data_IF_685866029206
#
_entry.id   IF_685866029206
#
_cell.length_a   1.000
_cell.length_b   1.000
_cell.length_c   1.000
_cell.angle_alpha   90.00
_cell.angle_beta   90.00
_cell.angle_gamma   90.00
#
_symmetry.space_group_name_H-M   'P 1'
#
loop_
_entity.id
_entity.type
_entity.pdbx_description
1 polymer ?
#
# COMPACT_ATOMS: atom_id res chain seq x y z
N UNK A 1 -15.21 28.88 57.80
CA UNK A 1 -15.60 27.81 56.81
C UNK A 1 -14.68 26.87 56.70
N UNK A 2 -14.72 25.08 56.89
CA UNK A 2 -13.74 24.44 57.31
C UNK A 2 -13.51 23.82 56.11
N UNK A 3 -12.29 23.32 55.76
CA UNK A 3 -11.62 22.79 54.65
C UNK A 3 -12.57 21.60 54.53
N UNK A 4 -13.15 20.91 54.79
CA UNK A 4 -13.25 19.18 55.43
C UNK A 4 -14.99 19.38 54.19
N UNK A 5 -15.44 20.42 53.79
CA UNK A 5 -16.23 20.56 52.92
C UNK A 5 -15.95 20.64 51.64
N UNK A 6 -14.71 21.42 51.25
CA UNK A 6 -14.36 21.18 49.85
C UNK A 6 -14.20 19.81 49.22
N UNK A 7 -13.17 19.02 50.10
CA UNK A 7 -12.89 17.65 49.94
C UNK A 7 -13.91 16.34 49.50
N UNK A 8 -14.80 16.70 50.45
CA UNK A 8 -16.30 15.76 50.17
C UNK A 8 -17.07 15.96 49.43
N UNK A 9 -16.88 17.31 48.59
CA UNK A 9 -17.83 17.61 47.23
C UNK A 9 -17.18 16.86 46.01
N UNK A 10 -15.78 16.71 46.03
CA UNK A 10 -14.61 16.44 44.82
C UNK A 10 -14.70 15.30 44.94
N UNK A 11 -14.76 14.18 45.71
CA UNK A 11 -15.24 13.27 45.31
C UNK A 11 -16.52 12.30 44.93
N UNK A 12 -17.42 12.97 45.59
CA UNK A 12 -18.63 12.72 45.37
C UNK A 12 -19.21 12.88 43.58
N UNK A 13 -18.61 13.93 43.21
CA UNK A 13 -18.44 14.25 41.55
C UNK A 13 -17.75 13.08 40.64
N UNK A 14 -16.82 12.58 41.57
CA UNK A 14 -16.12 11.50 40.85
C UNK A 14 -16.44 9.73 40.43
N UNK A 15 -17.57 9.96 41.42
CA UNK A 15 -17.97 8.56 42.01
C UNK A 15 -19.05 8.17 40.15
N UNK A 16 -20.43 9.20 40.23
CA UNK A 16 -21.03 9.33 39.66
C UNK A 16 -20.67 9.42 37.99
N UNK A 17 -19.39 10.16 37.77
CA UNK A 17 -18.71 10.23 36.47
C UNK A 17 -18.20 8.97 35.80
N UNK A 18 -18.16 7.80 36.62
CA UNK A 18 -17.41 6.75 36.28
C UNK A 18 -18.35 5.29 35.23
N UNK A 19 -19.56 6.02 35.80
CA UNK A 19 -20.99 5.09 35.04
C UNK A 19 -20.92 6.03 33.47
N UNK A 20 -20.91 5.09 32.52
CA UNK A 20 -21.57 5.32 31.19
C UNK A 20 -20.48 6.43 30.69
N UNK A 21 -19.49 6.42 30.30
CA UNK A 21 -17.94 6.91 29.30
C UNK A 21 -18.42 6.30 27.88
N UNK A 22 -19.43 6.30 27.06
CA UNK A 22 -18.93 5.87 25.60
C UNK A 22 -17.50 5.56 25.15
N UNK A 23 -17.03 4.71 24.34
CA UNK A 23 -16.09 4.66 24.45
C UNK A 23 -15.62 5.52 23.55
N UNK A 24 -14.02 5.85 24.39
CA UNK A 24 -13.90 7.76 23.52
C UNK A 24 -13.45 7.37 21.52
N UNK A 25 -13.87 7.67 20.45
CA UNK A 25 -14.17 7.23 19.41
C UNK A 25 -12.10 7.31 19.32
N UNK A 26 -12.17 6.07 18.93
CA UNK A 26 -10.71 5.49 18.47
C UNK A 26 -10.20 6.50 17.36
N UNK A 27 -9.50 7.50 17.24
CA UNK A 27 -8.97 7.82 16.27
C UNK A 27 -8.05 7.25 16.20
N UNK A 28 -8.66 5.99 14.85
CA UNK A 28 -7.98 5.53 13.91
C UNK A 28 -6.86 6.62 13.09
N UNK A 29 -5.65 6.31 13.90
CA UNK A 29 -4.85 6.90 13.55
C UNK A 29 -4.50 6.42 11.99
N UNK A 30 -4.93 6.65 10.72
CA UNK A 30 -5.13 7.07 9.72
C UNK A 30 -4.70 5.43 9.55
N UNK A 31 -5.37 4.59 9.06
CA UNK A 31 -5.02 3.54 8.17
C UNK A 31 -5.11 4.01 7.03
N UNK A 32 -3.92 4.15 6.57
CA UNK A 32 -2.88 4.72 5.01
C UNK A 32 -3.48 3.57 3.93
N UNK A 33 -4.10 4.02 3.68
CA UNK A 33 -5.08 3.08 2.27
C UNK A 33 -4.22 2.20 1.96
N UNK A 34 -4.57 0.90 2.00
CA UNK A 34 -4.61 0.20 0.83
C UNK A 34 -5.20 0.28 -0.67
N UNK A 35 -4.02 0.92 -1.40
CA UNK A 35 -4.48 1.15 -2.52
C UNK A 35 -4.67 0.35 -3.51
N UNK A 36 -5.85 -0.67 -3.39
CA UNK A 36 -6.23 -1.67 -4.28
C UNK A 36 -7.09 -0.28 -5.22
N UNK A 37 -7.18 0.16 -6.26
CA UNK A 37 -8.17 0.70 -7.81
C UNK A 37 -8.66 2.06 -6.54
N UNK A 38 -8.79 3.05 -6.88
CA UNK A 38 -9.70 3.96 -7.14
C UNK A 38 -9.51 4.82 -5.77
N UNK A 39 -8.62 6.32 -5.95
CA UNK A 39 -8.96 7.72 -5.46
C UNK A 39 -7.79 8.01 -4.60
N UNK A 40 -7.38 9.22 -6.15
CA UNK A 40 -6.73 10.47 -5.23
C UNK A 40 -4.77 10.01 -5.13
N UNK A 41 -4.26 10.58 -6.42
CA UNK A 41 -2.63 10.79 -6.29
C UNK A 41 -2.38 10.55 -7.48
N UNK A 42 -3.32 11.04 -8.47
CA UNK A 42 -3.23 11.45 -10.32
C UNK A 42 -1.94 12.19 -10.62
N UNK A 43 -0.32 12.29 -10.28
CA UNK A 43 0.66 12.49 -10.38
C UNK A 43 1.37 11.25 -10.81
N UNK A 44 2.31 11.97 -11.51
CA UNK A 44 3.50 11.13 -12.14
C UNK A 44 3.90 9.80 -10.93
N UNK A 45 4.25 8.32 -11.43
CA UNK A 45 4.98 7.55 -10.66
C UNK A 45 5.81 7.08 -10.87
N UNK A 46 7.33 6.93 -10.80
CA UNK A 46 7.93 5.42 -11.13
C UNK A 46 7.81 3.96 -10.56
N UNK A 47 8.01 3.42 -11.56
CA UNK A 47 8.19 2.31 -11.84
C UNK A 47 9.10 1.55 -12.40
N UNK A 48 9.79 0.57 -12.42
CA UNK A 48 11.08 0.11 -13.31
C UNK A 48 10.23 -1.66 -13.54
N UNK A 49 10.99 -1.66 -14.90
CA UNK A 49 10.97 -2.94 -15.73
C UNK A 49 11.30 -4.19 -14.86
N UNK A 50 10.38 -4.97 -15.00
CA UNK A 50 11.30 -6.79 -14.55
C UNK A 50 11.71 -7.06 -15.30
N UNK A 51 11.42 -6.85 -17.05
CA UNK A 51 12.24 -7.34 -17.86
C UNK A 51 12.82 -6.59 -19.39
N UNK A 52 13.66 -6.95 -20.22
CA UNK A 52 13.50 -6.21 -21.32
C UNK A 52 12.38 -6.28 -22.00
N UNK A 53 11.89 -5.08 -23.23
CA UNK A 53 11.09 -4.86 -23.43
C UNK A 53 10.42 -6.25 -24.19
N UNK A 54 8.81 -6.58 -24.13
CA UNK A 54 8.32 -8.01 -24.45
C UNK A 54 8.06 -7.07 -25.86
N UNK A 55 8.20 -8.68 -26.67
CA UNK A 55 6.85 -8.07 -27.87
C UNK A 55 5.19 -8.23 -27.37
N UNK A 56 4.98 -7.36 -26.96
CA UNK A 56 3.45 -6.86 -26.44
C UNK A 56 3.56 -5.46 -26.20
N UNK A 57 2.21 -4.82 -25.85
CA UNK A 57 2.27 -3.55 -25.12
C UNK A 57 2.35 -3.02 -23.82
N UNK A 58 2.51 -4.28 -22.77
CA UNK A 58 2.54 -3.95 -21.37
C UNK A 58 3.90 -4.68 -21.33
N UNK A 59 4.30 -4.05 -20.17
CA UNK A 59 5.70 -4.76 -19.83
C UNK A 59 5.31 -4.46 -17.86
N UNK A 60 5.96 -6.01 -17.19
CA UNK A 60 5.82 -5.70 -16.05
C UNK A 60 6.85 -5.64 -15.26
N UNK A 61 5.79 -4.29 -14.22
CA UNK A 61 7.18 -3.48 -13.41
C UNK A 61 6.64 -3.68 -11.76
N UNK A 62 7.68 -3.43 -11.01
CA UNK A 62 7.36 -2.95 -9.91
C UNK A 62 6.98 -1.26 -9.47
N UNK A 63 5.91 -1.35 -8.70
CA UNK A 63 6.01 0.21 -8.19
C UNK A 63 6.85 0.19 -7.31
N UNK A 64 7.63 1.91 -7.04
CA UNK A 64 8.63 2.15 -5.92
C UNK A 64 7.38 2.55 -4.55
N UNK A 65 6.35 2.96 -5.09
CA UNK A 65 5.05 3.28 -3.94
C UNK A 65 4.32 1.91 -2.82
N UNK A 66 4.05 0.96 -3.45
CA UNK A 66 3.25 -0.32 -3.25
C UNK A 66 4.12 -1.72 -1.85
N UNK A 67 5.12 -1.40 -1.72
CA UNK A 67 6.05 -2.12 -1.08
C UNK A 67 6.67 -1.53 0.34
N UNK A 68 6.24 -1.54 1.49
CA UNK A 68 6.62 -0.70 3.29
C UNK A 68 7.47 -1.98 3.78
N UNK A 69 8.37 -1.61 4.47
CA UNK A 69 9.39 -2.07 5.60
C UNK A 69 8.19 -3.21 6.44
N UNK A 70 8.54 -4.07 6.54
CA UNK A 70 7.68 -5.00 7.63
C UNK A 70 7.62 -4.44 8.84
N UNK A 71 6.83 -4.34 9.51
CA UNK A 71 6.28 -4.21 10.69
C UNK A 71 5.39 -4.83 11.63
N UNK A 72 6.03 -5.23 12.95
CA UNK A 72 5.38 -5.79 14.05
C UNK A 72 4.02 -5.45 14.52
N UNK A 73 3.64 -3.98 14.41
CA UNK A 73 2.65 -3.75 14.43
C UNK A 73 1.82 -3.29 13.80
N UNK A 74 2.03 -3.93 12.63
CA UNK A 74 1.01 -3.65 11.32
C UNK A 74 0.59 -4.98 10.87
N UNK A 75 -0.92 -4.32 11.29
CA UNK A 75 -2.22 -5.87 10.54
C UNK A 75 -2.19 -5.45 9.01
N UNK A 76 -1.74 -6.86 8.43
CA UNK A 76 -1.82 -7.04 6.66
C UNK A 76 -3.02 -7.36 6.68
N UNK A 77 -3.44 -6.89 5.21
CA UNK A 77 -4.62 -7.74 4.95
C UNK A 77 -4.35 -8.91 4.18
N UNK A 78 -5.10 -9.91 3.45
CA UNK A 78 -4.65 -10.71 2.28
C UNK A 78 -3.85 -10.12 1.15
N UNK A 79 -3.14 -10.95 0.37
CA UNK A 79 -2.17 -10.03 -0.71
C UNK A 79 -1.57 -8.82 -0.27
N UNK A 80 -1.94 -8.37 1.01
CA UNK A 80 -0.75 -6.91 1.00
C UNK A 80 0.51 -7.67 0.91
N UNK A 81 1.38 -6.93 0.60
CA UNK A 81 2.97 -6.85 0.72
C UNK A 81 3.88 -6.24 1.53
N UNK A 82 4.80 -6.61 2.05
CA UNK A 82 5.94 -5.97 2.56
C UNK A 82 7.16 -5.91 1.83
N UNK A 83 8.19 -5.14 2.52
CA UNK A 83 9.14 -5.66 2.46
C UNK A 83 10.38 -6.09 3.36
N UNK A 84 11.55 -7.25 3.57
CA UNK A 84 12.23 -7.07 4.55
C UNK A 84 13.68 -7.68 3.74
N UNK A 85 14.49 -6.32 3.96
CA UNK A 85 15.88 -6.17 3.58
C UNK A 85 16.41 -6.48 2.01
N UNK A 86 14.99 -5.75 1.00
CA UNK A 86 15.40 -5.99 -0.18
C UNK A 86 14.51 -7.28 -0.95
N UNK A 87 14.18 -8.06 -0.10
CA UNK A 87 12.82 -9.21 -0.53
C UNK A 87 11.75 -8.78 0.02
N UNK A 88 10.83 -8.94 -0.87
CA UNK A 88 9.11 -8.78 -0.79
C UNK A 88 8.50 -9.73 -0.82
N UNK A 89 7.21 -10.29 0.64
CA UNK A 89 6.70 -11.13 0.69
C UNK A 89 5.20 -10.05 0.47
N UNK A 90 4.19 -11.40 0.29
CA UNK A 90 2.71 -11.18 0.21
C UNK A 90 2.18 -12.00 1.36
N UNK A 91 0.99 -11.31 1.92
CA UNK A 91 0.11 -11.95 3.24
C UNK A 91 -0.68 -12.97 2.52
N UNK A 92 -0.82 -14.14 3.51
CA UNK A 92 -1.76 -15.10 2.81
C UNK A 92 -2.91 -15.12 3.61
N UNK A 93 -2.96 -14.09 4.27
CA UNK A 93 -3.46 -14.36 4.85
C UNK A 93 -4.65 -12.67 6.04
N UNK A 94 -5.89 -12.28 5.97
CA UNK A 94 -6.30 -11.65 6.43
C UNK A 94 -5.54 -11.43 8.02
N UNK A 95 -6.03 -10.43 8.23
CA UNK A 95 -5.15 -10.20 9.92
C UNK A 95 -4.11 -10.67 10.47
N UNK A 96 -3.26 -10.71 9.19
CA UNK A 96 -1.62 -10.78 9.88
C UNK A 96 -1.17 -10.07 10.26
N UNK A 97 -0.88 -10.09 11.66
CA UNK A 97 -0.14 -9.52 12.78
C UNK A 97 0.76 -9.73 13.61
N UNK A 98 2.26 -9.53 13.49
CA UNK A 98 3.41 -10.03 14.26
C UNK A 98 3.71 -11.45 13.79
N UNK A 99 3.26 -11.39 12.46
CA UNK A 99 3.55 -12.81 11.62
C UNK A 99 4.94 -12.75 11.22
N UNK A 100 6.06 -13.43 11.59
CA UNK A 100 7.55 -13.25 10.66
C UNK A 100 7.33 -13.43 9.12
N UNK A 101 8.12 -12.89 8.63
CA UNK A 101 7.69 -13.32 6.99
C UNK A 101 8.09 -14.81 6.69
N UNK A 102 9.15 -15.25 7.25
CA UNK A 102 9.68 -16.68 7.54
C UNK A 102 8.71 -17.60 8.00
N UNK A 103 7.20 -17.62 8.66
CA UNK A 103 6.28 -18.55 7.96
C UNK A 103 5.59 -18.48 6.97
N UNK A 104 5.80 -19.72 6.33
CA UNK A 104 5.23 -19.91 5.13
C UNK A 104 3.58 -20.13 5.00
N UNK A 105 2.86 -20.17 6.37
CA UNK A 105 1.39 -20.19 6.18
C UNK A 105 1.03 -18.85 6.64
N UNK A 106 1.35 -17.96 6.92
CA UNK A 106 1.37 -16.31 6.87
C UNK A 106 1.69 -15.70 5.41
N UNK A 107 2.52 -16.29 5.13
CA UNK A 107 3.94 -15.01 3.96
C UNK A 107 4.18 -15.99 2.89
N UNK A 108 4.19 -15.59 1.60
CA UNK A 108 4.90 -15.96 0.38
C UNK A 108 6.16 -14.93 -0.08
N UNK A 109 7.22 -15.78 -0.08
CA UNK A 109 8.01 -14.87 -0.90
C UNK A 109 7.90 -14.64 -1.98
N UNK A 110 8.04 -13.35 -2.95
CA UNK A 110 7.78 -12.55 -4.48
C UNK A 110 8.27 -11.98 -4.84
N UNK A 111 7.24 -11.30 -5.97
CA UNK A 111 7.81 -10.05 -5.90
C UNK A 111 6.82 -8.93 -6.80
N UNK A 112 5.95 -7.95 -6.38
CA UNK A 112 4.72 -7.74 -6.55
C UNK A 112 5.36 -6.45 -8.19
N UNK A 113 4.03 -7.46 -9.06
CA UNK A 113 4.36 -6.98 -11.01
C UNK A 113 3.00 -6.37 -11.05
N UNK A 114 2.71 -5.19 -11.47
CA UNK A 114 1.92 -4.80 -12.08
C UNK A 114 1.97 -5.04 -13.68
N UNK A 115 1.45 -5.05 -15.09
CA UNK A 115 0.97 -4.92 -16.20
C UNK A 115 1.12 -3.24 -16.06
N UNK A 116 2.63 -2.18 -16.54
CA UNK A 116 2.53 -1.37 -17.22
C UNK A 116 1.96 -1.02 -18.61
N UNK A 117 0.88 -0.88 -19.03
CA UNK A 117 0.34 -0.13 -20.71
C UNK A 117 1.77 0.70 -21.23
N UNK A 118 2.23 0.55 -22.00
CA UNK A 118 2.93 1.51 -22.61
C UNK A 118 2.30 2.20 -23.98
N UNK A 119 2.06 3.22 -24.06
CA UNK A 119 1.92 3.82 -25.61
C UNK A 119 3.03 3.69 -25.72
N UNK A 120 3.17 3.16 -27.41
CA UNK A 120 4.07 3.21 -28.53
C UNK A 120 3.74 4.13 -29.57
N UNK A 121 4.83 4.94 -29.67
CA UNK A 121 4.26 5.83 -30.73
C UNK A 121 5.22 5.19 -32.13
N UNK A 122 4.28 5.26 -32.76
CA UNK A 122 4.87 4.41 -34.31
C UNK A 122 5.14 2.67 -34.07
N UNK A 123 4.29 1.89 -33.30
CA UNK A 123 4.68 0.65 -33.46
C UNK A 123 3.54 -0.17 -33.21
N UNK A 124 3.95 -1.57 -32.65
CA UNK A 124 2.93 -2.37 -32.44
C UNK A 124 3.57 -3.56 -31.18
N UNK A 125 4.80 -3.13 -30.54
CA UNK A 125 5.36 -3.66 -29.37
C UNK A 125 6.51 -3.16 -28.86
N UNK A 126 6.51 -3.30 -27.91
CA UNK A 126 7.69 -2.58 -26.98
C UNK A 126 9.25 -3.09 -27.64
N UNK A 127 9.17 -4.14 -27.85
CA UNK A 127 10.23 -4.77 -28.37
C UNK A 127 10.78 -4.25 -29.50
N UNK A 128 10.34 -3.20 -30.38
CA UNK A 128 10.40 -2.29 -31.44
C UNK A 128 10.77 -0.65 -31.04
N UNK A 129 10.07 -0.78 -30.02
CA UNK A 129 9.95 1.00 -29.39
C UNK A 129 11.54 1.65 -29.09
N UNK A 130 11.40 2.95 -28.83
CA UNK A 130 12.69 3.56 -28.76
C UNK A 130 12.12 4.95 -27.86
N UNK A 131 12.70 4.98 -26.74
CA UNK A 131 14.00 3.77 -26.03
C UNK A 131 13.26 2.13 -25.83
N UNK A 132 14.59 1.42 -26.44
CA UNK A 132 14.72 -0.13 -26.01
C UNK A 132 14.48 -0.19 -24.23
N UNK A 133 13.40 -0.33 -23.52
CA UNK A 133 13.40 -0.81 -21.76
C UNK A 133 13.77 -1.92 -22.05
N UNK A 134 15.10 -1.75 -20.84
CA UNK A 134 15.87 -3.08 -20.47
C UNK A 134 15.20 -3.01 -18.73
N UNK A 135 15.54 -4.89 -18.33
CA UNK A 135 14.87 -4.64 -16.66
C UNK A 135 15.90 -4.15 -15.88
N UNK A 136 14.82 -3.65 -14.99
CA UNK A 136 15.86 -2.33 -14.27
C UNK A 136 15.23 -1.16 -14.80
N UNK A 137 15.14 -0.42 -15.78
CA UNK A 137 15.21 0.79 -16.59
C UNK A 137 13.95 1.30 -15.64
N UNK A 138 13.64 2.35 -15.16
CA UNK A 138 12.79 3.40 -14.68
C UNK A 138 11.75 3.60 -15.76
N UNK A 139 10.89 3.78 -15.77
CA UNK A 139 9.29 4.38 -16.31
C UNK A 139 8.71 5.17 -15.25
N UNK A 140 8.33 6.14 -15.96
CA UNK A 140 7.33 6.63 -15.89
C UNK A 140 6.30 6.68 -16.10
N UNK A 141 5.18 6.61 -14.97
CA UNK A 141 3.98 6.06 -15.15
C UNK A 141 2.90 6.45 -14.47
N UNK A 142 1.39 6.70 -14.82
CA UNK A 142 0.27 7.42 -14.76
C UNK A 142 -0.73 7.12 -14.47
N UNK A 143 -1.93 6.94 -13.61
CA UNK A 143 -2.89 6.19 -13.45
C UNK A 143 -4.12 6.62 -14.67
N UNK A 144 -4.47 6.18 -15.65
CA UNK A 144 -5.45 6.32 -16.59
C UNK A 144 -6.43 5.77 -16.34
N UNK A 145 -7.80 6.21 -16.64
CA UNK A 145 -9.24 5.57 -16.53
C UNK A 145 -9.34 5.47 -17.85
N UNK A 146 -9.69 3.94 -18.14
CA UNK A 146 -9.91 3.44 -19.87
C UNK A 146 -10.95 2.63 -19.44
N UNK A 147 -12.21 2.82 -20.07
CA UNK A 147 -13.83 2.02 -20.21
C UNK A 147 -13.89 1.80 -18.92
N UNK A 148 -13.74 2.70 -17.65
CA UNK A 148 -14.30 2.51 -16.21
C UNK A 148 -12.88 1.84 -15.36
N UNK A 149 -12.16 1.06 -15.59
CA UNK A 149 -10.81 0.51 -15.27
C UNK A 149 -9.58 1.22 -14.77
N UNK A 150 -8.81 1.71 -14.02
CA UNK A 150 -7.75 2.22 -13.77
C UNK A 150 -6.93 1.57 -14.16
N UNK A 151 -5.95 1.99 -15.15
CA UNK A 151 -4.85 1.14 -15.96
C UNK A 151 -3.53 2.13 -15.72
N UNK A 152 -2.68 1.29 -15.43
CA UNK A 152 -1.26 2.07 -15.31
C UNK A 152 -0.20 2.17 -16.64
N UNK A 153 -0.31 3.45 -17.05
CA UNK A 153 0.27 4.02 -18.83
C UNK A 153 1.33 4.42 -18.21
N UNK A 154 1.97 3.85 -19.61
CA UNK A 154 3.58 4.84 -19.97
C UNK A 154 3.63 5.36 -21.12
N UNK A 155 4.52 6.46 -21.56
CA UNK A 155 4.76 6.78 -22.43
C UNK A 155 6.38 6.06 -22.86
N UNK A 156 6.39 5.54 -23.93
CA UNK A 156 7.84 5.09 -24.65
C UNK A 156 8.09 5.88 -25.65
#
# INVERSE_FOLDING_TARGET
MRRDQLNRRTHQTSAAAKAERPPSPRVIQRGRAVRSAGGGGGGPQIAYCKTDSPDDTAVPCYLVADVLAWSAATTYAADEWCEVAGTEYKSLQENNLNHAVSDPSWWEEGTISVPVHCLIINGSSLKYATPFLHDGDPILVEYVTIAGESVLTCTN
#
